data_IF_814394256610
#
_entry.id   IF_814394256610
#
_cell.length_a   1.000
_cell.length_b   1.000
_cell.length_c   1.000
_cell.angle_alpha   90.00
_cell.angle_beta   90.00
_cell.angle_gamma   90.00
#
_symmetry.space_group_name_H-M   'P 1'
#
loop_
_entity.id
_entity.type
_entity.pdbx_description
1 polymer ?
#
# COMPACT_ATOMS: atom_id res chain seq x y z
N UNK A 1 -2.02 -29.22 -9.54
CA UNK A 1 -3.28 -29.61 -9.57
C UNK A 1 -4.38 -28.28 -9.44
N UNK A 2 -5.16 -27.86 -10.51
CA UNK A 2 -6.21 -26.58 -10.97
C UNK A 2 -7.34 -26.76 -9.78
N UNK A 3 -7.59 -25.51 -9.29
CA UNK A 3 -9.00 -25.68 -8.61
C UNK A 3 -9.58 -24.54 -8.96
N UNK A 4 -11.27 -24.54 -9.71
CA UNK A 4 -11.98 -23.62 -10.03
C UNK A 4 -12.52 -23.14 -8.94
N UNK A 5 -12.69 -22.26 -8.62
CA UNK A 5 -13.76 -21.27 -7.82
C UNK A 5 -14.56 -19.94 -8.16
N UNK A 6 -15.92 -20.50 -7.92
CA UNK A 6 -16.58 -19.45 -8.30
C UNK A 6 -17.77 -18.61 -7.05
N UNK A 7 -17.45 -17.20 -7.47
CA UNK A 7 -17.04 -16.18 -6.55
C UNK A 7 -17.29 -15.18 -6.27
N UNK A 8 -17.09 -14.06 -5.22
CA UNK A 8 -16.57 -12.94 -5.23
C UNK A 8 -15.26 -12.97 -4.81
N UNK A 9 -14.15 -12.68 -5.29
CA UNK A 9 -12.84 -12.10 -4.70
C UNK A 9 -12.93 -11.32 -3.45
N UNK A 10 -14.02 -10.95 -3.16
CA UNK A 10 -13.84 -10.07 -1.65
C UNK A 10 -14.00 -10.74 -0.33
N UNK A 11 -15.12 -12.18 -0.81
CA UNK A 11 -15.84 -12.71 0.07
C UNK A 11 -14.40 -13.44 -0.05
N UNK A 12 -13.60 -13.92 0.01
CA UNK A 12 -12.62 -15.41 -0.42
C UNK A 12 -11.81 -14.50 -0.02
N UNK A 13 -11.83 -15.86 1.15
CA UNK A 13 -10.81 -15.90 2.48
C UNK A 13 -9.69 -17.15 2.30
N UNK A 14 -8.40 -16.65 2.29
CA UNK A 14 -7.48 -17.52 1.95
C UNK A 14 -7.39 -18.70 2.60
N UNK A 15 -7.50 -19.93 2.70
CA UNK A 15 -7.17 -20.84 3.18
C UNK A 15 -6.11 -21.36 4.10
N UNK A 16 -5.53 -20.99 5.15
CA UNK A 16 -4.38 -21.56 5.68
C UNK A 16 -3.52 -22.59 4.77
N UNK A 17 -2.34 -21.79 4.27
CA UNK A 17 -1.15 -22.40 3.28
C UNK A 17 -1.54 -24.01 2.73
N UNK A 18 -2.02 -24.58 1.76
CA UNK A 18 -1.19 -26.08 1.36
C UNK A 18 -0.17 -26.23 2.18
N UNK A 19 -0.17 -27.35 2.94
CA UNK A 19 1.07 -27.40 3.45
C UNK A 19 2.74 -27.66 2.82
N UNK A 20 3.88 -26.79 3.26
CA UNK A 20 4.78 -26.78 3.03
C UNK A 20 5.43 -27.71 2.06
N UNK A 21 5.75 -27.16 0.50
CA UNK A 21 6.20 -28.49 0.05
C UNK A 21 7.48 -29.08 0.93
N UNK A 22 7.94 -30.23 0.16
CA UNK A 22 8.55 -31.08 1.34
C UNK A 22 9.95 -30.74 1.45
N UNK A 23 10.74 -29.42 0.26
CA UNK A 23 12.14 -29.05 0.74
C UNK A 23 12.17 -28.04 1.73
N UNK A 24 11.08 -27.25 2.72
CA UNK A 24 11.49 -27.03 3.65
C UNK A 24 11.71 -24.95 3.21
N UNK A 25 11.61 -24.58 2.35
CA UNK A 25 11.92 -23.21 2.04
C UNK A 25 10.22 -22.90 1.90
N UNK A 26 9.90 -21.78 3.10
CA UNK A 26 8.71 -21.41 2.84
C UNK A 26 8.38 -20.43 2.05
N UNK A 27 7.76 -21.29 0.81
CA UNK A 27 7.06 -20.35 -0.70
C UNK A 27 6.08 -19.78 0.00
N UNK A 28 5.41 -18.52 0.06
CA UNK A 28 4.59 -17.97 -0.20
C UNK A 28 3.61 -17.86 -1.35
N UNK A 29 2.34 -17.97 -1.53
CA UNK A 29 1.76 -18.04 -2.86
C UNK A 29 1.86 -16.91 -3.61
N UNK A 30 1.68 -16.52 -4.59
CA UNK A 30 1.69 -15.47 -5.75
C UNK A 30 -0.06 -15.51 -6.35
N UNK A 31 -0.03 -14.05 -6.36
CA UNK A 31 -1.37 -13.89 -6.75
C UNK A 31 -0.96 -12.92 -8.19
N UNK A 32 -1.76 -13.42 -9.31
CA UNK A 32 -1.68 -12.83 -10.44
C UNK A 32 -3.37 -12.55 -10.55
N UNK A 33 -3.49 -11.30 -10.92
CA UNK A 33 -5.02 -11.14 -11.48
C UNK A 33 -5.44 -10.07 -12.35
N UNK A 34 -6.20 -10.25 -13.17
CA UNK A 34 -6.84 -8.84 -13.82
C UNK A 34 -8.51 -8.27 -13.00
N UNK A 35 -7.98 -7.60 -12.34
CA UNK A 35 -9.29 -7.12 -11.64
C UNK A 35 -10.09 -5.95 -12.18
N UNK A 36 -11.59 -5.80 -11.43
CA UNK A 36 -12.16 -4.49 -11.82
C UNK A 36 -11.80 -3.08 -11.15
N UNK A 37 -11.33 -2.13 -11.85
CA UNK A 37 -11.00 -1.03 -11.76
C UNK A 37 -11.25 -0.28 -10.28
N UNK A 38 -12.70 -0.48 -10.08
CA UNK A 38 -13.09 0.19 -8.74
C UNK A 38 -13.14 -0.54 -7.73
N UNK A 39 -12.67 -1.66 -7.39
CA UNK A 39 -12.18 -2.24 -6.45
C UNK A 39 -10.70 -2.46 -6.36
N UNK A 40 -9.51 -2.29 -6.69
CA UNK A 40 -8.33 -2.22 -7.05
C UNK A 40 -7.63 -1.85 -5.86
N UNK A 41 -8.33 -0.87 -5.05
CA UNK A 41 -7.84 -0.60 -3.52
C UNK A 41 -7.91 -1.51 -2.78
N UNK A 42 -9.68 -1.91 -2.50
CA UNK A 42 -9.89 -3.07 -1.75
C UNK A 42 -9.20 -4.30 -1.95
N UNK A 43 -9.03 -5.03 -3.47
CA UNK A 43 -8.57 -5.90 -3.04
C UNK A 43 -6.73 -5.66 -3.06
N UNK A 44 -6.28 -4.35 -3.26
CA UNK A 44 -4.58 -4.51 -2.66
C UNK A 44 -4.74 -4.67 -1.32
N UNK A 45 -5.55 -4.09 -0.46
CA UNK A 45 -5.54 -4.24 1.05
C UNK A 45 -6.03 -5.79 1.30
N UNK A 46 -6.58 -6.22 1.00
CA UNK A 46 -7.41 -7.19 0.97
C UNK A 46 -6.34 -7.72 1.52
N UNK A 47 -5.58 -8.52 0.37
CA UNK A 47 -4.12 -9.06 0.08
C UNK A 47 -2.63 -8.60 1.29
N UNK A 48 -2.73 -7.72 1.41
CA UNK A 48 -1.66 -7.01 2.20
C UNK A 48 -2.10 -7.13 3.80
N UNK A 49 -2.97 -6.90 4.00
CA UNK A 49 -3.77 -7.08 5.23
C UNK A 49 -3.83 -8.77 5.65
N UNK A 50 -3.73 -9.72 4.38
CA UNK A 50 -4.54 -11.54 5.34
C UNK A 50 -3.37 -11.76 6.13
N UNK A 51 -3.86 -12.80 6.82
CA UNK A 51 -3.07 -12.90 7.97
C UNK A 51 -1.75 -14.05 7.38
N UNK A 52 -2.13 -14.65 5.87
CA UNK A 52 -1.23 -15.41 5.03
C UNK A 52 -1.34 -14.16 3.81
N UNK A 53 -0.16 -13.81 3.91
CA UNK A 53 -0.22 -12.64 2.64
C UNK A 53 0.55 -13.17 1.81
N UNK A 54 0.64 -12.55 0.67
CA UNK A 54 1.41 -13.39 -1.31
C UNK A 54 2.58 -12.62 -0.80
N UNK A 55 3.60 -13.52 -1.23
CA UNK A 55 5.28 -13.08 -1.07
C UNK A 55 5.31 -11.95 -2.04
N UNK A 56 3.78 -12.31 -3.16
CA UNK A 56 4.40 -11.01 -4.65
C UNK A 56 2.60 -11.36 -5.23
N UNK A 57 2.48 -9.60 -5.73
CA UNK A 57 0.67 -9.10 -6.01
C UNK A 57 0.85 -8.64 -7.57
N UNK A 58 0.73 -9.29 -8.52
CA UNK A 58 0.71 -9.08 -9.91
C UNK A 58 -0.74 -8.42 -10.71
N UNK A 59 -1.17 -7.69 -10.74
CA UNK A 59 -2.20 -6.88 -11.10
C UNK A 59 -2.37 -5.88 -12.01
N UNK A 60 -3.49 -6.26 -12.84
CA UNK A 60 -3.62 -5.07 -14.08
C UNK A 60 -4.77 -4.64 -13.78
N UNK A 61 -4.00 -2.96 -13.97
CA UNK A 61 -5.16 -2.13 -13.07
C UNK A 61 -5.25 -0.54 -13.98
N UNK A 62 -5.65 0.25 -13.53
CA UNK A 62 -5.61 1.25 -14.48
C UNK A 62 -3.97 2.26 -14.52
N UNK A 63 -3.57 2.42 -15.25
CA UNK A 63 -2.48 3.17 -15.61
C UNK A 63 -2.27 4.12 -14.88
N UNK A 64 -2.98 5.42 -14.57
CA UNK A 64 -2.87 6.64 -12.91
C UNK A 64 -2.99 6.03 -11.93
N UNK A 65 -3.91 4.73 -11.69
CA UNK A 65 -3.64 3.86 -10.27
C UNK A 65 -1.95 3.45 -10.28
N UNK A 66 -1.89 2.77 -10.70
CA UNK A 66 -0.30 2.07 -10.75
C UNK A 66 1.08 3.35 -10.69
N UNK A 67 0.45 4.56 -11.74
CA UNK A 67 1.55 5.42 -11.09
C UNK A 67 1.70 6.11 -9.95
N UNK A 68 0.29 6.45 -9.21
CA UNK A 68 -0.06 6.88 -8.35
C UNK A 68 0.90 6.05 -6.70
N UNK A 69 0.12 4.37 -6.92
CA UNK A 69 1.15 3.66 -5.82
C UNK A 69 2.46 3.56 -6.12
N UNK A 70 3.25 3.59 -7.20
CA UNK A 70 5.01 4.09 -7.05
C UNK A 70 5.04 5.14 -6.63
N UNK A 71 4.73 6.51 -6.71
CA UNK A 71 4.84 8.05 -6.47
C UNK A 71 5.71 8.22 -7.87
N UNK A 72 5.23 8.00 -8.72
CA UNK A 72 6.00 8.62 -10.26
C UNK A 72 6.15 10.04 -10.24
N UNK A 73 5.56 10.82 -9.79
CA UNK A 73 5.92 12.31 -9.74
C UNK A 73 6.63 12.50 -8.66
N UNK A 74 7.53 11.70 -7.78
CA UNK A 74 8.06 11.64 -6.70
C UNK A 74 6.88 12.29 -5.29
N UNK A 75 5.43 12.14 -5.87
CA UNK A 75 4.57 12.45 -4.49
C UNK A 75 3.96 11.44 -3.78
N UNK A 76 3.90 11.08 -2.52
CA UNK A 76 3.32 10.11 -1.77
C UNK A 76 1.59 10.52 -1.63
N UNK A 77 1.23 9.25 -1.51
CA UNK A 77 -0.27 9.27 -1.17
C UNK A 77 -0.53 8.16 0.17
N UNK A 78 -1.61 8.63 0.59
CA UNK A 78 -2.01 7.41 1.44
C UNK A 78 -2.06 5.55 0.56
N UNK A 79 -2.38 5.89 -0.62
CA UNK A 79 -2.35 4.44 -1.31
C UNK A 79 -1.05 4.15 -1.41
N UNK A 80 0.32 5.21 -1.97
CA UNK A 80 1.84 4.64 -2.13
C UNK A 80 1.97 4.25 -0.85
N UNK A 81 2.01 5.04 0.27
CA UNK A 81 2.57 5.05 1.73
C UNK A 81 2.12 3.46 2.07
N UNK A 82 0.66 3.21 1.81
CA UNK A 82 0.14 1.86 2.35
C UNK A 82 0.32 0.59 1.51
N UNK A 83 1.32 0.96 0.29
CA UNK A 83 1.66 -0.45 -0.33
C UNK A 83 3.14 -0.47 0.22
N UNK A 84 3.99 0.76 -0.02
CA UNK A 84 5.38 0.32 0.22
C UNK A 84 5.65 -0.02 1.39
N UNK A 85 4.46 0.33 2.94
CA UNK A 85 4.26 -0.67 4.46
C UNK A 85 4.81 -1.83 3.95
N UNK A 86 4.08 -2.75 3.61
CA UNK A 86 4.36 -4.00 3.25
C UNK A 86 5.26 -4.50 2.23
N UNK A 87 5.56 -3.95 0.81
CA UNK A 87 6.51 -4.47 -0.07
C UNK A 87 7.00 -3.17 -1.14
N UNK A 88 7.45 -3.66 -2.43
CA UNK A 88 7.93 -2.86 -3.00
C UNK A 88 7.33 -2.97 -4.45
N UNK A 89 6.23 -1.98 -4.70
CA UNK A 89 5.65 -1.46 -6.09
C UNK A 89 6.36 -1.21 -7.36
N UNK A 90 6.06 -1.86 -8.21
CA UNK A 90 7.06 -1.44 -9.25
C UNK A 90 5.70 -1.61 -10.73
N UNK A 91 5.85 -1.07 -11.96
CA UNK A 91 5.45 -0.51 -12.71
C UNK A 91 5.81 -1.74 -13.55
N UNK A 92 5.34 -2.79 -14.25
CA UNK A 92 5.87 -3.91 -15.06
C UNK A 92 6.13 -4.17 -16.60
N UNK A 93 5.05 -3.43 -16.91
CA UNK A 93 4.38 -3.26 -18.37
C UNK A 93 3.46 -2.25 -18.45
N UNK A 94 2.77 -1.38 -19.55
CA UNK A 94 1.84 -0.82 -19.71
C UNK A 94 0.86 -1.41 -20.97
N UNK A 95 -0.38 -1.28 -20.62
CA UNK A 95 -1.26 -1.84 -21.75
C UNK A 95 -2.06 -0.98 -21.85
N UNK A 96 -2.39 -0.69 -24.08
CA UNK A 96 -3.09 0.32 -24.22
C UNK A 96 -4.34 0.07 -23.95
N UNK A 97 -5.64 0.96 -24.20
CA UNK A 97 -6.78 0.62 -24.09
C UNK A 97 -7.16 -0.46 -25.18
N UNK A 98 -7.32 -0.27 -26.08
CA UNK A 98 -7.27 -0.71 -27.56
C UNK A 98 -6.88 -2.21 -27.79
N UNK A 99 -6.23 -2.73 -26.44
CA UNK A 99 -5.93 -4.21 -26.29
C UNK A 99 -7.29 -4.60 -25.73
N UNK A 100 -8.16 -4.44 -25.76
CA UNK A 100 -9.37 -4.81 -25.13
C UNK A 100 -10.17 -4.91 -25.83
N UNK A 101 -11.05 -6.07 -25.50
CA UNK A 101 -12.74 -6.10 -26.27
C UNK A 101 -13.75 -6.19 -25.16
N UNK A 102 -14.58 -5.20 -24.59
CA UNK A 102 -14.53 -3.94 -25.49
C UNK A 102 -13.59 -2.58 -24.52
N UNK A 103 -12.92 -2.15 -25.16
CA UNK A 103 -11.76 -1.35 -24.79
C UNK A 103 -12.38 -0.55 -23.46
N UNK A 104 -11.68 -0.21 -22.50
CA UNK A 104 -12.04 0.54 -21.23
C UNK A 104 -12.14 1.86 -21.77
N UNK A 105 -12.15 2.81 -20.70
CA UNK A 105 -11.81 4.17 -20.46
C UNK A 105 -10.72 5.13 -20.83
N UNK A 106 -9.76 4.33 -20.53
CA UNK A 106 -8.55 4.55 -20.11
C UNK A 106 -7.40 3.53 -20.30
N UNK A 107 -5.86 3.87 -19.99
CA UNK A 107 -4.65 2.64 -20.38
C UNK A 107 -4.81 2.31 -19.11
N UNK A 108 -4.29 0.89 -19.15
CA UNK A 108 -4.30 0.28 -18.12
C UNK A 108 -2.58 -0.23 -17.82
N UNK A 109 -2.18 -0.25 -16.49
CA UNK A 109 -0.58 -1.03 -16.36
C UNK A 109 -0.35 -2.26 -15.46
N UNK A 110 0.38 -3.10 -15.90
CA UNK A 110 0.49 -4.17 -14.89
C UNK A 110 1.77 -3.89 -13.93
N UNK A 111 1.23 -4.15 -12.77
CA UNK A 111 2.12 -3.51 -11.42
C UNK A 111 2.17 -4.88 -10.86
N UNK A 112 3.27 -5.15 -10.56
CA UNK A 112 3.86 -5.80 -9.27
C UNK A 112 4.39 -4.96 -7.81
N UNK A 113 3.76 -6.23 -6.96
CA UNK A 113 4.05 -5.56 -5.88
C UNK A 113 4.92 -6.86 -4.94
N UNK A 114 6.19 -6.50 -4.69
CA UNK A 114 7.03 -7.89 -3.97
C UNK A 114 7.45 -7.62 -2.98
N UNK A 115 8.24 -8.85 -2.27
CA UNK A 115 8.39 -8.84 -1.05
C UNK A 115 7.54 -8.34 0.06
N UNK A 116 6.36 -8.62 -0.30
CA UNK A 116 5.65 -8.82 0.66
C UNK A 116 5.32 -9.51 1.85
N UNK A 117 5.57 -8.32 2.91
CA UNK A 117 5.94 -8.21 4.96
C UNK A 117 5.18 -7.63 5.35
N UNK A 118 4.91 -8.07 6.39
CA UNK A 118 4.92 -6.81 7.94
C UNK A 118 6.02 -6.45 8.51
N UNK A 119 7.53 -7.05 8.26
CA UNK A 119 8.68 -6.44 8.70
C UNK A 119 8.83 -4.77 8.98
N UNK A 120 7.62 -4.10 8.39
CA UNK A 120 7.99 -2.70 8.59
C UNK A 120 7.32 -2.40 9.53
N UNK A 121 6.63 -3.13 10.09
CA UNK A 121 5.96 -2.65 11.43
C UNK A 121 6.47 -3.56 12.65
N UNK A 122 7.56 -4.01 12.54
CA UNK A 122 7.98 -4.58 13.70
C UNK A 122 8.25 -3.25 14.77
N UNK A 123 8.58 -3.90 15.57
CA UNK A 123 8.30 -2.60 16.73
C UNK A 123 7.34 -1.40 17.21
N UNK A 124 6.38 -1.47 16.28
CA UNK A 124 5.30 -0.45 16.81
C UNK A 124 4.14 -1.13 15.83
N UNK A 125 2.49 -0.54 16.79
CA UNK A 125 1.52 -1.14 15.94
C UNK A 125 0.74 -0.41 14.35
N UNK A 126 0.58 -1.94 13.66
CA UNK A 126 0.34 -1.36 12.53
C UNK A 126 -1.14 -0.51 12.08
N UNK A 127 -2.09 -0.49 13.38
CA UNK A 127 -3.41 0.50 13.10
C UNK A 127 -2.50 1.79 13.33
N UNK A 128 -1.81 2.11 14.63
CA UNK A 128 -1.26 3.49 15.20
C UNK A 128 -0.87 4.55 13.91
N UNK A 129 -0.06 3.22 12.89
CA UNK A 129 0.57 3.62 11.84
C UNK A 129 -0.48 4.69 10.68
N UNK A 130 -1.20 3.46 10.46
CA UNK A 130 -2.11 4.17 9.42
C UNK A 130 -3.31 5.28 10.24
N UNK A 131 -3.65 5.30 11.16
CA UNK A 131 -4.07 6.35 12.03
C UNK A 131 -3.42 7.42 11.66
N UNK A 132 -2.24 7.32 11.93
CA UNK A 132 -0.84 9.00 11.81
C UNK A 132 -1.10 9.01 10.43
N UNK A 133 -0.86 8.33 9.57
CA UNK A 133 -1.22 8.55 7.81
C UNK A 133 -2.43 8.84 8.05
N UNK A 134 -3.63 8.48 8.16
CA UNK A 134 -4.69 9.26 7.86
C UNK A 134 -4.54 10.96 8.51
N UNK A 135 -4.34 11.08 9.52
CA UNK A 135 -4.55 12.09 9.96
C UNK A 135 -3.32 13.37 9.51
N UNK A 136 -2.16 12.77 9.20
CA UNK A 136 -1.17 13.95 8.21
C UNK A 136 -1.92 13.67 6.86
N UNK A 137 -2.75 13.21 6.08
CA UNK A 137 -2.95 13.45 5.07
C UNK A 137 -4.47 13.88 4.81
N UNK A 138 -5.56 14.73 6.32
CA UNK A 138 -6.77 14.78 6.42
C UNK A 138 -7.15 16.40 5.79
N UNK A 139 -5.49 17.09 5.75
CA UNK A 139 -6.31 18.46 4.45
C UNK A 139 -4.88 18.48 3.82
N UNK A 140 -5.08 17.82 2.36
CA UNK A 140 -3.89 18.06 1.59
C UNK A 140 -3.51 19.18 1.00
N UNK A 141 -4.09 20.16 1.35
CA UNK A 141 -3.11 21.55 0.90
C UNK A 141 -2.94 22.16 2.30
N UNK A 142 -2.73 21.33 3.73
CA UNK A 142 -1.98 22.49 4.79
C UNK A 142 -0.90 21.65 5.10
N UNK A 143 -0.16 22.46 5.86
CA UNK A 143 1.04 21.88 6.33
C UNK A 143 0.99 20.48 7.16
N UNK A 144 2.03 19.42 7.12
CA UNK A 144 1.64 18.04 7.79
C UNK A 144 1.54 18.63 9.64
N UNK A 145 2.55 19.68 9.87
CA UNK A 145 2.35 19.98 11.40
C UNK A 145 1.01 20.26 11.79
N UNK A 146 0.33 20.74 11.16
CA UNK A 146 -1.29 21.51 11.21
C UNK A 146 -2.10 19.94 11.06
N UNK A 147 -1.68 19.14 9.98
CA UNK A 147 -2.86 18.37 9.87
C UNK A 147 -2.62 17.33 11.59
N UNK A 148 -1.61 17.15 11.92
CA UNK A 148 -1.26 16.23 12.92
C UNK A 148 -1.58 16.55 13.94
N UNK A 149 -1.39 17.59 14.16
CA UNK A 149 -1.44 18.60 15.55
C UNK A 149 -2.85 18.70 16.11
N UNK A 150 -4.46 18.58 14.84
CA UNK A 150 -5.53 18.23 15.12
C UNK A 150 -5.98 17.46 16.31
N UNK A 151 -4.92 15.92 15.70
CA UNK A 151 -5.50 14.47 16.72
C UNK A 151 -4.49 14.68 17.37
N UNK A 152 -2.91 15.34 17.53
CA UNK A 152 -1.79 14.79 18.70
C UNK A 152 -1.34 16.34 19.11
N UNK A 153 -2.22 17.12 18.91
CA UNK A 153 -2.03 18.43 19.85
C UNK A 153 -0.22 18.75 19.74
N UNK A 154 0.28 19.49 20.23
CA UNK A 154 1.54 19.64 20.75
C UNK A 154 2.93 18.59 20.33
N UNK A 155 2.66 17.29 20.71
CA UNK A 155 3.15 16.54 19.86
C UNK A 155 3.76 16.26 18.44
N UNK A 156 3.02 17.01 17.58
CA UNK A 156 2.63 16.90 16.48
C UNK A 156 4.22 17.75 15.82
N UNK A 157 4.61 18.76 16.44
CA UNK A 157 5.69 19.62 16.11
C UNK A 157 7.23 18.63 16.69
N UNK A 158 7.53 18.11 17.71
CA UNK A 158 7.80 16.98 18.28
C UNK A 158 8.61 16.24 17.06
N UNK A 159 7.61 15.34 17.26
CA UNK A 159 7.49 14.37 15.98
C UNK A 159 8.02 14.77 14.91
N UNK A 160 7.87 15.93 13.89
CA UNK A 160 8.47 16.31 12.53
C UNK A 160 10.02 16.54 12.85
N UNK A 161 10.18 18.06 13.96
CA UNK A 161 11.74 17.90 14.15
C UNK A 161 12.53 16.57 14.71
N UNK A 162 11.86 15.76 15.26
CA UNK A 162 12.97 14.16 15.54
C UNK A 162 12.83 13.57 14.04
N UNK A 163 11.99 13.56 12.94
CA UNK A 163 12.06 12.81 11.96
C UNK A 163 13.10 13.88 10.83
N UNK A 164 13.28 14.67 11.25
CA UNK A 164 14.08 16.04 10.59
C UNK A 164 13.34 16.71 9.48
N UNK A 165 12.18 16.93 9.71
CA UNK A 165 11.55 17.60 8.54
C UNK A 165 11.12 18.67 8.65
N UNK A 166 11.04 19.56 7.87
CA UNK A 166 10.98 21.16 7.76
C UNK A 166 9.71 21.22 8.35
N UNK A 167 9.69 22.37 8.67
CA UNK A 167 7.81 23.04 9.33
C UNK A 167 6.88 23.10 8.71
N UNK A 168 7.40 23.39 7.25
CA UNK A 168 6.37 23.58 6.47
C UNK A 168 5.92 22.48 5.15
N UNK A 169 6.47 21.14 5.68
CA UNK A 169 6.57 19.74 4.95
C UNK A 169 5.07 19.64 4.85
N UNK A 170 4.46 19.27 3.97
CA UNK A 170 3.65 18.51 3.61
C UNK A 170 3.70 17.23 3.28
N UNK A 171 2.30 16.10 3.62
CA UNK A 171 2.27 14.94 3.79
C UNK A 171 3.06 14.09 2.55
N UNK A 172 2.44 14.49 1.49
CA UNK A 172 2.95 14.28 0.12
C UNK A 172 4.44 14.09 -0.15
N UNK A 173 5.03 14.78 0.55
CA UNK A 173 6.40 15.34 0.32
C UNK A 173 6.99 14.26 0.94
N UNK A 174 6.49 13.65 1.91
CA UNK A 174 7.70 12.74 2.98
C UNK A 174 7.42 11.44 2.79
N UNK A 175 9.01 11.04 2.84
CA UNK A 175 9.17 9.35 2.61
C UNK A 175 8.72 8.60 3.42
N UNK A 176 8.42 7.45 3.06
CA UNK A 176 7.69 6.25 4.18
C UNK A 176 8.51 6.21 5.64
N UNK A 177 10.07 5.99 5.19
CA UNK A 177 10.83 5.87 6.84
C UNK A 177 10.54 7.30 7.21
N UNK A 178 10.15 7.95 7.01
CA UNK A 178 9.84 9.53 7.71
C UNK A 178 8.72 9.74 8.48
N UNK A 179 7.86 8.74 7.58
CA UNK A 179 6.37 8.38 8.47
C UNK A 179 6.70 7.26 9.72
N UNK A 180 7.56 6.55 9.55
CA UNK A 180 7.80 5.62 10.45
C UNK A 180 8.48 6.01 11.70
N UNK A 181 9.00 7.27 11.49
CA UNK A 181 9.87 7.72 12.92
C UNK A 181 8.76 8.88 13.18
N UNK A 182 8.13 9.38 12.18
CA UNK A 182 6.61 10.66 13.23
C UNK A 182 5.90 9.32 13.58
N UNK A 183 5.26 8.24 13.30
CA UNK A 183 4.54 7.31 14.19
C UNK A 183 5.09 6.51 15.39
N UNK A 184 6.57 6.64 15.60
CA UNK A 184 7.06 6.13 16.88
C UNK A 184 6.83 7.26 17.97
N UNK A 185 7.28 8.40 17.17
CA UNK A 185 7.44 9.81 18.39
C UNK A 185 6.01 9.87 18.76
N UNK A 186 4.45 10.01 17.84
CA UNK A 186 3.34 9.90 18.64
C UNK A 186 2.56 8.48 19.23
N UNK A 187 3.56 7.34 19.56
CA UNK A 187 2.79 6.36 20.29
C UNK A 187 3.13 6.73 21.64
N UNK A 188 3.48 7.90 22.05
CA UNK A 188 3.21 7.88 24.06
C UNK A 188 2.20 9.47 23.53
#
# INVERSE_FOLDING_TARGET
QLCIIAGDIRDFSWPPHPSPLPNGEGEGYVVAANIPYYITGEIIRQFLTAKAQPRTLALLIQKEVAERIVARDGKESILSLSVKAYGKPRIVAKVAKGSFNPPPSVDSAVICIENISRDFFNGFDETHFFDVLHAGFAAKRKKLAGNLAKKYGAQAREALVNAGLDENARAEDVPLEKWREIAKVLLT
#
